data_IF_357083476081
#
_entry.id   IF_357083476081
#
_cell.length_a   1.000
_cell.length_b   1.000
_cell.length_c   1.000
_cell.angle_alpha   90.00
_cell.angle_beta   90.00
_cell.angle_gamma   90.00
#
_symmetry.space_group_name_H-M   'P 1'
#
loop_
_entity.id
_entity.type
_entity.pdbx_description
1 polymer ?
#
# COMPACT_ATOMS: atom_id res chain seq x y z
N UNK A 1 -61.96 -37.54 -25.47
CA UNK A 1 -61.81 -37.49 -26.96
C UNK A 1 -60.88 -37.22 -27.54
N UNK A 2 -59.73 -37.78 -28.13
CA UNK A 2 -59.25 -38.70 -29.12
C UNK A 2 -59.46 -37.87 -30.85
N UNK A 3 -58.09 -38.00 -31.26
CA UNK A 3 -56.77 -38.57 -32.10
C UNK A 3 -55.94 -37.82 -33.01
N UNK A 4 -55.10 -37.76 -32.93
CA UNK A 4 -54.00 -38.19 -34.02
C UNK A 4 -54.44 -37.69 -35.26
N UNK A 5 -53.28 -37.19 -36.14
CA UNK A 5 -51.98 -38.36 -36.75
C UNK A 5 -50.87 -37.64 -37.46
N UNK A 6 -49.89 -38.25 -37.26
CA UNK A 6 -48.53 -38.42 -38.19
C UNK A 6 -47.71 -37.05 -39.23
N UNK A 7 -46.78 -36.82 -39.16
CA UNK A 7 -45.46 -37.59 -39.32
C UNK A 7 -44.75 -37.68 -41.06
N UNK A 8 -43.73 -36.58 -41.10
CA UNK A 8 -42.72 -37.31 -42.12
C UNK A 8 -41.72 -36.37 -42.40
N UNK A 9 -39.89 -36.81 -41.32
CA UNK A 9 -39.10 -37.84 -41.63
C UNK A 9 -38.72 -36.53 -43.31
N UNK A 10 -37.25 -36.04 -42.81
CA UNK A 10 -36.53 -36.19 -44.05
C UNK A 10 -34.78 -36.26 -43.14
N UNK A 11 -33.84 -36.97 -42.79
CA UNK A 11 -32.57 -36.89 -42.16
C UNK A 11 -31.63 -36.88 -43.55
N UNK A 12 -30.79 -36.29 -43.37
CA UNK A 12 -29.63 -35.99 -44.50
C UNK A 12 -28.48 -36.06 -43.40
N UNK A 13 -27.23 -37.43 -43.38
CA UNK A 13 -26.36 -37.51 -43.41
C UNK A 13 -24.99 -36.78 -43.98
N UNK A 14 -24.31 -36.13 -42.86
CA UNK A 14 -23.19 -35.69 -43.53
C UNK A 14 -22.08 -36.64 -42.93
N UNK A 15 -21.23 -37.49 -43.16
CA UNK A 15 -19.94 -38.09 -42.24
C UNK A 15 -18.71 -37.17 -42.58
N UNK A 16 -18.08 -36.70 -42.21
CA UNK A 16 -16.74 -36.51 -42.30
C UNK A 16 -15.42 -37.07 -40.95
N UNK A 17 -14.58 -38.18 -41.36
CA UNK A 17 -14.20 -38.33 -40.25
C UNK A 17 -12.82 -37.31 -40.64
N UNK A 18 -12.43 -37.57 -39.02
CA UNK A 18 -11.15 -37.49 -38.18
C UNK A 18 -10.39 -38.06 -37.64
N UNK A 19 -9.19 -38.62 -37.75
CA UNK A 19 -8.46 -39.64 -37.55
C UNK A 19 -8.08 -38.79 -35.99
N UNK A 20 -8.27 -39.83 -35.34
CA UNK A 20 -7.33 -40.31 -34.13
C UNK A 20 -5.88 -40.25 -34.12
N UNK A 21 -4.89 -39.12 -33.61
CA UNK A 21 -3.48 -39.34 -33.93
C UNK A 21 -3.38 -39.59 -32.32
N UNK A 22 -3.00 -40.34 -31.48
CA UNK A 22 -2.89 -40.84 -30.05
C UNK A 22 -0.99 -40.32 -29.94
N UNK A 23 -0.63 -39.64 -29.67
CA UNK A 23 0.86 -38.88 -29.31
C UNK A 23 0.74 -39.28 -27.83
N UNK A 24 1.52 -40.15 -27.41
CA UNK A 24 1.79 -40.27 -25.75
C UNK A 24 2.82 -39.19 -25.35
N UNK A 25 2.48 -38.87 -24.69
CA UNK A 25 2.61 -37.88 -23.70
C UNK A 25 3.70 -38.37 -22.73
N UNK A 26 5.03 -37.88 -22.58
CA UNK A 26 5.46 -38.46 -21.73
C UNK A 26 5.53 -37.22 -20.44
N UNK A 27 5.94 -38.17 -19.27
CA UNK A 27 5.49 -37.14 -18.10
C UNK A 27 6.81 -37.11 -17.63
N UNK A 28 7.07 -35.06 -18.30
CA UNK A 28 8.59 -34.59 -17.55
C UNK A 28 8.00 -34.37 -16.39
N UNK A 29 9.28 -34.90 -15.30
CA UNK A 29 9.28 -34.39 -13.86
C UNK A 29 9.90 -33.25 -14.00
N UNK A 30 10.06 -32.45 -13.18
CA UNK A 30 10.61 -30.95 -13.31
C UNK A 30 11.73 -30.76 -13.00
N UNK A 31 12.57 -30.42 -13.15
CA UNK A 31 14.30 -30.10 -12.65
C UNK A 31 14.28 -29.89 -11.19
N UNK A 32 15.01 -30.61 -10.28
CA UNK A 32 15.11 -30.57 -8.92
C UNK A 32 16.12 -29.16 -8.44
N UNK A 33 15.47 -27.93 -8.09
CA UNK A 33 16.51 -26.52 -7.57
C UNK A 33 17.67 -27.19 -7.43
N UNK A 34 18.51 -25.96 -7.72
CA UNK A 34 20.12 -25.83 -7.34
C UNK A 34 20.51 -25.96 -5.84
N UNK A 35 21.64 -26.13 -5.67
CA UNK A 35 22.27 -26.59 -4.51
C UNK A 35 22.46 -24.95 -4.05
N UNK A 36 21.91 -24.72 -2.61
CA UNK A 36 22.00 -23.54 -2.10
C UNK A 36 23.63 -23.52 -1.89
N UNK A 37 24.58 -22.65 -1.53
CA UNK A 37 25.23 -21.94 -1.27
C UNK A 37 25.39 -21.78 0.06
N UNK A 38 26.64 -22.46 0.51
CA UNK A 38 27.18 -22.29 1.68
C UNK A 38 27.13 -20.80 2.28
N UNK A 39 26.85 -20.62 3.27
CA UNK A 39 26.69 -19.26 4.39
C UNK A 39 27.93 -19.58 4.84
N UNK A 40 28.55 -18.33 4.77
CA UNK A 40 30.06 -17.84 5.92
C UNK A 40 29.30 -17.86 6.97
N UNK A 41 30.63 -18.69 8.07
CA UNK A 41 30.84 -18.44 9.46
C UNK A 41 30.45 -16.85 9.94
N UNK A 42 29.33 -16.86 11.11
CA UNK A 42 28.80 -16.16 11.61
C UNK A 42 30.04 -15.50 12.95
N UNK A 43 31.02 -15.53 12.64
CA UNK A 43 32.71 -15.57 13.12
C UNK A 43 33.40 -14.71 12.97
N UNK A 44 33.48 -13.19 12.38
CA UNK A 44 34.60 -12.22 12.43
C UNK A 44 34.32 -10.94 11.78
N UNK A 45 33.34 -10.27 13.07
CA UNK A 45 32.95 -8.69 12.70
C UNK A 45 32.72 -8.28 14.33
N UNK A 46 33.81 -8.64 14.80
CA UNK A 46 33.49 -8.09 16.87
C UNK A 46 35.31 -7.80 16.95
N UNK A 47 35.93 -7.05 16.55
CA UNK A 47 37.14 -7.12 16.62
C UNK A 47 38.05 -5.20 16.30
N UNK A 48 37.37 -4.68 15.74
CA UNK A 48 37.81 -2.98 15.02
C UNK A 48 36.73 -2.00 15.18
N UNK A 49 36.32 -2.04 16.80
CA UNK A 49 35.79 -0.87 17.19
C UNK A 49 37.04 -0.46 18.63
N UNK A 50 38.04 -0.71 19.25
CA UNK A 50 38.42 -0.28 19.99
C UNK A 50 39.74 0.24 19.64
N UNK A 51 39.94 0.88 18.77
CA UNK A 51 41.08 2.56 18.86
C UNK A 51 40.25 3.45 17.92
N UNK A 52 40.33 4.09 18.41
CA UNK A 52 40.19 5.94 18.16
C UNK A 52 39.30 6.48 19.41
N UNK A 53 40.23 6.32 20.70
CA UNK A 53 39.82 7.70 21.92
C UNK A 53 41.15 7.43 22.56
N UNK A 54 42.17 8.38 21.76
CA UNK A 54 43.32 8.58 22.84
C UNK A 54 43.66 10.22 22.55
N UNK A 55 43.92 10.82 23.67
CA UNK A 55 44.77 12.57 23.44
C UNK A 55 43.98 13.50 23.17
N UNK A 56 42.93 14.45 23.67
CA UNK A 56 43.26 15.56 23.73
C UNK A 56 43.78 16.04 25.17
N UNK A 57 44.68 16.84 25.18
CA UNK A 57 46.00 17.54 26.52
C UNK A 57 44.51 18.76 26.74
N UNK A 58 44.10 19.02 27.66
CA UNK A 58 43.51 20.39 27.98
C UNK A 58 44.16 20.77 29.29
N UNK A 59 44.82 22.01 29.16
CA UNK A 59 45.67 22.91 30.46
C UNK A 59 44.89 23.15 31.45
N UNK A 60 45.06 23.42 32.02
CA UNK A 60 44.67 23.66 33.58
C UNK A 60 44.97 25.02 33.93
N UNK A 61 43.28 25.80 34.43
CA UNK A 61 43.69 26.82 34.79
C UNK A 61 42.99 28.39 34.38
N UNK A 62 41.62 28.63 35.03
CA UNK A 62 41.43 30.17 35.14
C UNK A 62 40.12 29.97 35.83
N UNK A 63 40.40 30.86 37.44
CA UNK A 63 39.16 30.91 38.14
C UNK A 63 37.96 32.04 38.02
N UNK A 64 36.89 31.59 38.16
CA UNK A 64 35.98 32.81 38.65
C UNK A 64 34.86 33.55 37.72
N UNK A 65 33.68 33.73 38.27
CA UNK A 65 32.56 34.39 37.71
C UNK A 65 31.76 33.84 36.82
N UNK A 66 30.76 34.58 37.31
CA UNK A 66 29.01 34.46 36.68
C UNK A 66 28.27 32.67 35.89
N UNK A 67 27.71 32.29 36.72
CA UNK A 67 26.78 31.78 36.08
C UNK A 67 25.72 32.00 34.59
N UNK A 68 25.43 31.17 33.78
CA UNK A 68 24.69 31.56 32.96
C UNK A 68 23.34 30.65 33.13
N UNK A 69 22.60 31.47 33.27
CA UNK A 69 20.84 30.51 33.31
C UNK A 69 20.74 29.80 32.09
N UNK A 70 21.20 28.08 32.82
CA UNK A 70 20.52 26.80 31.81
C UNK A 70 18.83 27.09 31.28
N UNK A 71 18.61 27.72 30.22
CA UNK A 71 17.55 27.31 29.65
C UNK A 71 17.18 25.61 28.96
N UNK A 72 16.21 25.13 30.09
CA UNK A 72 15.95 23.94 29.41
C UNK A 72 15.85 23.41 28.04
N UNK A 73 16.63 22.77 27.47
CA UNK A 73 16.43 22.61 26.37
C UNK A 73 15.08 21.54 26.51
N UNK A 74 13.80 22.07 26.02
CA UNK A 74 13.07 21.17 25.54
C UNK A 74 13.55 20.45 24.81
N UNK A 75 13.28 18.74 24.97
CA UNK A 75 12.87 18.27 24.23
C UNK A 75 12.08 17.98 23.42
N UNK A 76 12.73 18.19 22.05
CA UNK A 76 11.65 18.02 20.91
C UNK A 76 11.44 16.78 21.08
N UNK A 77 10.11 16.44 21.33
CA UNK A 77 9.39 15.38 20.89
C UNK A 77 9.25 15.24 19.23
N UNK A 78 9.88 13.96 19.05
CA UNK A 78 10.00 13.98 17.19
C UNK A 78 8.42 13.59 17.33
N UNK A 79 7.80 14.34 16.15
CA UNK A 79 6.37 13.74 15.95
C UNK A 79 6.28 12.60 15.88
N UNK A 80 5.38 11.76 16.76
CA UNK A 80 5.65 10.43 16.64
C UNK A 80 4.51 9.79 15.46
N UNK A 81 4.73 8.83 14.87
CA UNK A 81 3.94 8.14 13.84
C UNK A 81 2.97 7.63 14.59
N UNK A 82 1.38 7.84 14.45
CA UNK A 82 0.08 8.11 14.50
C UNK A 82 -0.27 6.29 14.32
N UNK A 83 -0.59 5.88 15.20
CA UNK A 83 -1.66 4.27 14.54
C UNK A 83 -2.85 4.49 13.96
N UNK A 84 -3.02 4.65 12.33
CA UNK A 84 -3.77 4.52 11.68
C UNK A 84 -4.85 3.44 11.96
N UNK A 85 -6.11 4.04 12.12
CA UNK A 85 -7.17 2.80 12.14
C UNK A 85 -8.66 2.88 11.41
N UNK A 86 -8.68 1.91 10.71
CA UNK A 86 -9.70 2.10 9.41
C UNK A 86 -10.69 0.79 9.26
N UNK A 87 -11.79 1.32 9.30
CA UNK A 87 -12.79 -0.33 8.55
C UNK A 87 -12.16 0.27 6.80
N UNK A 88 -12.06 -1.17 6.46
CA UNK A 88 -12.18 -1.77 4.82
C UNK A 88 -12.96 -2.78 4.38
N UNK A 89 -13.66 -2.10 3.65
CA UNK A 89 -14.96 -2.89 2.83
C UNK A 89 -14.56 -2.85 1.75
N UNK A 90 -14.29 -4.53 0.98
CA UNK A 90 -14.69 -4.41 -0.45
C UNK A 90 -15.96 -4.49 -1.27
N UNK A 91 -16.40 -3.62 -1.90
CA UNK A 91 -17.82 -3.61 -2.62
C UNK A 91 -17.83 -4.28 -3.80
N UNK A 92 -18.15 -5.10 -4.01
CA UNK A 92 -18.36 -6.17 -5.26
C UNK A 92 -18.05 -5.86 -6.32
N UNK A 93 -18.54 -5.16 -7.25
CA UNK A 93 -18.73 -4.93 -8.04
C UNK A 93 -19.17 -3.08 -9.02
N UNK A 94 -18.40 -2.49 -10.12
CA UNK A 94 -18.82 -1.15 -10.48
C UNK A 94 -20.48 -0.95 -10.05
N UNK A 95 -21.43 -1.77 -9.96
CA UNK A 95 -23.05 -1.50 -9.79
C UNK A 95 -22.76 -0.92 -7.93
N UNK A 96 -22.52 -2.07 -6.99
CA UNK A 96 -22.75 -2.02 -5.72
C UNK A 96 -21.92 -0.17 -5.79
N UNK A 97 -20.78 -0.28 -6.52
CA UNK A 97 -19.91 1.01 -5.73
C UNK A 97 -20.80 2.39 -6.55
N UNK A 98 -21.27 2.23 -7.57
CA UNK A 98 -22.29 3.38 -8.21
C UNK A 98 -23.75 3.48 -7.41
N UNK A 99 -24.18 2.43 -6.67
CA UNK A 99 -25.50 2.21 -6.18
C UNK A 99 -24.65 3.07 -4.39
N UNK A 100 -23.95 2.73 -3.75
CA UNK A 100 -23.10 3.29 -2.46
C UNK A 100 -22.92 5.20 -2.50
N UNK A 101 -21.93 5.37 -4.03
CA UNK A 101 -22.24 6.54 -4.46
C UNK A 101 -23.47 7.40 -4.70
N UNK A 102 -24.64 6.84 -5.17
CA UNK A 102 -25.42 7.69 -5.67
C UNK A 102 -26.61 7.60 -4.27
N UNK A 103 -26.23 6.72 -3.18
CA UNK A 103 -27.37 6.68 -1.57
C UNK A 103 -26.34 7.77 -1.37
N UNK A 104 -25.33 7.67 -0.97
CA UNK A 104 -24.54 8.91 0.19
C UNK A 104 -24.26 10.17 -1.21
N UNK A 105 -25.06 10.28 -2.68
CA UNK A 105 -24.53 12.08 -3.02
C UNK A 105 -25.03 12.92 -2.28
N UNK A 106 -26.52 13.13 -1.16
CA UNK A 106 -26.34 14.12 -0.24
C UNK A 106 -25.88 14.51 0.80
N UNK A 107 -24.64 13.40 0.65
CA UNK A 107 -23.48 13.81 1.75
C UNK A 107 -22.24 13.79 1.10
N UNK A 108 -22.17 14.36 -0.37
CA UNK A 108 -20.77 14.35 -0.83
C UNK A 108 -20.11 15.63 0.05
N UNK A 109 -18.99 15.22 -0.17
CA UNK A 109 -18.13 17.10 0.68
C UNK A 109 -16.80 16.80 -0.53
N UNK A 110 -16.43 16.07 -0.90
CA UNK A 110 -15.08 16.16 -1.88
C UNK A 110 -14.84 14.93 -3.03
N UNK A 111 -14.54 15.06 -4.21
CA UNK A 111 -13.82 14.18 -4.62
C UNK A 111 -12.31 14.56 -4.92
N UNK A 112 -11.42 13.37 -4.65
CA UNK A 112 -10.40 13.03 -4.84
C UNK A 112 -10.02 12.16 -6.10
N UNK A 113 -8.83 12.94 -6.97
CA UNK A 113 -8.45 12.18 -8.13
C UNK A 113 -6.73 11.77 -7.98
N UNK A 114 -5.96 10.67 -7.66
CA UNK A 114 -4.93 10.06 -6.82
C UNK A 114 -4.32 9.75 -7.40
N UNK A 115 -3.07 10.10 -7.55
CA UNK A 115 -2.06 9.01 -8.30
C UNK A 115 -1.02 8.46 -7.05
N UNK A 116 -0.88 7.51 -6.91
CA UNK A 116 -0.11 6.75 -6.06
C UNK A 116 1.14 5.90 -6.47
N UNK A 117 2.11 6.74 -6.11
CA UNK A 117 3.40 5.97 -7.14
C UNK A 117 4.11 5.49 -5.68
N UNK A 118 5.55 4.07 -5.81
CA UNK A 118 5.62 3.46 -4.85
C UNK A 118 7.09 3.56 -5.01
N UNK A 119 7.93 3.70 -3.66
CA UNK A 119 9.08 3.55 -3.82
C UNK A 119 9.83 2.18 -2.67
N UNK A 120 10.72 1.79 -3.03
CA UNK A 120 11.49 1.25 -2.15
C UNK A 120 12.77 0.87 -2.16
N UNK A 121 13.72 0.69 -0.89
CA UNK A 121 15.04 0.64 -1.51
C UNK A 121 16.05 -0.50 -2.23
N UNK A 122 17.05 -0.34 -2.83
CA UNK A 122 17.63 -1.17 -3.96
C UNK A 122 17.33 -2.87 -3.76
N UNK A 123 17.40 -3.00 -2.60
CA UNK A 123 17.70 -4.57 -1.99
C UNK A 123 16.08 -4.64 -1.41
N UNK A 124 15.42 -4.01 -1.42
CA UNK A 124 13.81 -4.51 -0.76
C UNK A 124 13.85 -4.05 0.68
N UNK A 125 14.74 -3.36 1.27
CA UNK A 125 14.62 -3.11 2.74
C UNK A 125 13.51 -2.00 3.29
N UNK A 126 12.63 -1.77 2.43
CA UNK A 126 11.16 -1.65 3.43
C UNK A 126 10.16 -2.57 3.04
N UNK A 127 9.95 -2.89 1.65
CA UNK A 127 9.18 -4.49 2.11
C UNK A 127 9.54 -6.01 2.90
N UNK A 128 10.94 -6.16 2.95
CA UNK A 128 11.27 -7.22 3.69
C UNK A 128 10.97 -6.79 5.15
N UNK A 129 10.42 -5.33 5.99
CA UNK A 129 10.17 -4.77 6.89
C UNK A 129 8.64 -4.79 7.00
N UNK A 130 7.77 -4.75 5.64
CA UNK A 130 6.43 -4.60 6.04
C UNK A 130 6.10 -2.61 5.70
N UNK A 131 7.12 -2.22 5.02
CA UNK A 131 7.15 -0.72 5.25
C UNK A 131 6.85 -0.45 3.84
N UNK A 132 6.09 0.72 2.85
CA UNK A 132 5.65 1.20 2.38
C UNK A 132 5.65 2.55 2.07
N UNK A 133 6.84 3.03 1.39
CA UNK A 133 7.15 4.48 1.24
C UNK A 133 6.01 4.96 -0.16
N UNK A 134 5.52 6.02 0.13
CA UNK A 134 4.52 6.22 -1.43
C UNK A 134 4.56 8.06 -1.46
N UNK A 135 4.54 8.21 -2.78
CA UNK A 135 3.87 9.60 -3.02
C UNK A 135 2.91 9.38 -3.70
N UNK A 136 1.84 10.57 -3.31
CA UNK A 136 0.49 10.67 -3.66
C UNK A 136 0.26 11.99 -3.81
N UNK A 137 -0.15 11.79 -5.45
CA UNK A 137 0.02 13.36 -6.17
C UNK A 137 -1.68 13.50 -6.78
N UNK A 138 -2.52 14.87 -6.31
CA UNK A 138 -3.71 15.18 -6.32
C UNK A 138 -3.89 16.04 -7.32
N UNK A 139 -4.83 15.93 -7.49
CA UNK A 139 -5.28 16.66 -8.79
C UNK A 139 -5.18 17.31 -9.93
N UNK A 140 -4.21 16.15 -10.78
CA UNK A 140 -3.14 16.98 -11.63
C UNK A 140 -1.89 17.21 -10.93
N UNK A 141 -1.07 16.95 -10.20
CA UNK A 141 -0.02 17.43 -9.55
C UNK A 141 -0.31 19.25 -9.06
N UNK A 142 -1.38 19.30 -8.34
CA UNK A 142 -2.02 20.17 -7.29
C UNK A 142 -1.18 20.23 -6.04
N UNK A 143 -1.13 18.79 -5.61
CA UNK A 143 -0.50 18.62 -4.32
C UNK A 143 -0.12 17.36 -4.52
N UNK A 144 1.40 17.31 -3.97
CA UNK A 144 2.01 15.76 -3.28
C UNK A 144 1.82 15.52 -1.49
N UNK A 145 2.08 14.72 -1.78
CA UNK A 145 1.89 13.85 0.07
C UNK A 145 3.24 12.29 -0.31
N UNK A 146 4.56 12.81 0.85
CA UNK A 146 4.72 11.65 0.62
C UNK A 146 4.59 10.64 1.82
N UNK A 147 4.04 9.79 2.31
CA UNK A 147 3.88 8.56 3.01
C UNK A 147 4.56 7.28 3.36
N UNK A 148 4.78 7.46 4.73
CA UNK A 148 5.44 5.91 5.47
C UNK A 148 4.58 5.06 6.13
N UNK A 149 3.86 3.94 5.74
CA UNK A 149 2.93 3.38 5.92
C UNK A 149 4.11 2.05 6.58
N UNK A 150 3.97 1.71 7.98
CA UNK A 150 4.96 0.66 8.38
C UNK A 150 3.70 -0.80 9.41
N UNK A 151 4.05 -1.58 9.49
CA UNK A 151 3.54 -2.83 10.20
C UNK A 151 2.20 -2.85 10.30
N UNK A 152 1.57 -3.12 9.18
CA UNK A 152 0.25 -2.53 8.85
C UNK A 152 -0.09 -4.30 9.21
N UNK A 153 -1.76 -4.45 9.66
CA UNK A 153 -2.60 -5.24 10.37
C UNK A 153 -3.61 -4.82 9.59
N UNK A 154 -4.64 -6.28 8.32
CA UNK A 154 -5.43 -6.37 8.21
C UNK A 154 -6.48 -7.32 9.27
N UNK A 155 -7.56 -7.61 9.50
CA UNK A 155 -7.90 -8.42 10.09
C UNK A 155 -9.51 -8.11 10.17
N UNK A 156 -10.43 -8.88 9.85
CA UNK A 156 -12.02 -8.48 9.64
C UNK A 156 -12.35 -7.60 9.57
N UNK A 157 -11.69 -6.82 8.55
CA UNK A 157 -11.97 -5.38 7.31
C UNK A 157 -11.65 -4.69 8.74
N UNK A 158 -10.61 -4.69 9.35
CA UNK A 158 -10.21 -3.38 9.95
C UNK A 158 -8.60 -3.54 10.31
N UNK A 159 -8.45 -2.43 9.33
CA UNK A 159 -6.76 -2.17 9.34
C UNK A 159 -6.46 -0.98 10.15
N UNK A 160 -4.97 -2.00 11.42
CA UNK A 160 -4.52 -1.08 12.19
C UNK A 160 -3.01 -0.41 10.84
N UNK A 161 -2.23 0.52 11.13
CA UNK A 161 -1.00 0.95 10.72
C UNK A 161 -0.45 2.18 11.04
N UNK A 162 1.00 1.99 11.38
CA UNK A 162 1.61 3.40 11.55
C UNK A 162 2.03 3.67 10.52
N UNK A 163 1.59 4.74 10.47
CA UNK A 163 1.60 5.81 9.40
C UNK A 163 2.20 7.62 9.90
N UNK A 164 2.92 7.84 8.61
CA UNK A 164 3.62 9.27 9.21
C UNK A 164 3.15 9.72 7.64
N UNK A 165 2.79 11.09 7.50
CA UNK A 165 2.55 11.63 6.36
C UNK A 165 3.20 13.16 6.49
N UNK A 166 3.54 13.70 5.23
CA UNK A 166 4.71 15.00 5.02
C UNK A 166 4.14 15.55 3.92
N UNK A 167 3.29 16.67 3.72
CA UNK A 167 3.53 17.71 2.59
C UNK A 167 5.06 17.65 1.83
N UNK A 168 4.51 17.41 0.47
CA UNK A 168 6.04 17.73 -0.61
C UNK A 168 5.73 18.60 -1.48
N UNK A 169 6.73 19.61 -2.14
CA UNK A 169 6.65 20.22 -3.55
C UNK A 169 6.17 19.40 -4.20
N UNK A 170 5.33 19.26 -5.09
CA UNK A 170 4.88 18.57 -5.79
C UNK A 170 5.61 18.38 -7.30
N UNK A 171 6.39 19.61 -7.42
CA UNK A 171 7.30 19.44 -8.70
C UNK A 171 8.72 19.02 -8.29
N UNK A 172 9.14 18.41 -7.12
CA UNK A 172 9.81 17.90 -6.21
C UNK A 172 9.67 16.42 -6.39
N UNK A 173 8.57 16.62 -5.49
CA UNK A 173 7.79 14.92 -6.45
C UNK A 173 7.73 14.23 -7.47
N UNK A 174 7.42 15.19 -8.46
CA UNK A 174 8.01 14.93 -10.24
C UNK A 174 8.97 14.46 -10.67
N UNK A 175 9.90 15.22 -10.34
CA UNK A 175 11.22 15.13 -10.36
C UNK A 175 12.22 13.62 -9.55
N UNK A 176 11.53 13.38 -8.91
CA UNK A 176 11.85 11.59 -8.13
C UNK A 176 11.06 10.77 -8.69
N UNK A 177 10.21 11.24 -9.67
CA UNK A 177 9.52 9.59 -10.15
C UNK A 177 10.31 9.30 -11.10
N UNK A 178 10.80 9.62 -12.02
CA UNK A 178 11.91 9.08 -13.71
C UNK A 178 13.15 8.88 -12.79
N UNK A 179 13.40 9.72 -11.90
CA UNK A 179 15.06 9.74 -11.05
C UNK A 179 15.02 9.34 -9.35
N UNK A 180 14.49 7.92 -8.89
CA UNK A 180 14.48 7.50 -7.25
C UNK A 180 15.24 8.73 -6.39
N UNK A 181 16.21 8.14 -6.70
CA UNK A 181 17.68 7.88 -6.33
C UNK A 181 17.39 9.80 -5.54
N UNK A 182 17.15 11.09 -6.42
CA UNK A 182 16.50 12.23 -5.70
C UNK A 182 15.68 12.38 -4.18
N UNK A 183 15.06 10.78 -3.85
CA UNK A 183 14.25 11.16 -2.59
C UNK A 183 15.55 11.12 -1.94
N UNK A 184 16.71 10.69 -1.78
CA UNK A 184 18.02 10.56 -1.01
C UNK A 184 18.36 11.92 -1.02
N UNK A 185 17.82 12.87 -1.37
CA UNK A 185 18.53 14.08 -1.13
C UNK A 185 17.58 14.90 -0.85
N UNK A 186 16.38 14.77 -0.30
CA UNK A 186 15.42 15.68 0.13
C UNK A 186 15.60 15.57 1.64
N UNK A 187 15.45 16.79 1.93
CA UNK A 187 15.43 17.36 3.78
C UNK A 187 13.75 17.06 3.67
N UNK A 188 13.31 15.81 4.10
CA UNK A 188 12.38 15.57 4.60
C UNK A 188 12.02 14.73 6.15
N UNK A 189 11.28 14.94 6.60
CA UNK A 189 11.44 13.77 8.09
C UNK A 189 11.22 12.26 7.75
N UNK A 190 10.35 12.22 6.96
CA UNK A 190 9.70 10.87 6.31
C UNK A 190 10.97 10.20 5.50
N UNK A 191 11.51 11.04 5.08
CA UNK A 191 12.90 10.09 4.00
C UNK A 191 13.95 9.93 5.29
N UNK A 192 14.45 11.02 6.25
CA UNK A 192 15.06 10.98 7.13
C UNK A 192 15.21 9.47 7.55
N UNK A 193 13.83 9.21 8.14
CA UNK A 193 13.33 8.04 9.04
C UNK A 193 13.46 6.73 8.63
N UNK A 194 13.40 6.85 6.88
CA UNK A 194 12.86 5.77 5.87
C UNK A 194 14.64 5.42 6.17
N UNK A 195 15.69 6.19 5.57
CA UNK A 195 17.24 6.34 5.83
C UNK A 195 18.28 5.51 7.21
N UNK A 196 17.29 6.29 8.64
CA UNK A 196 17.52 6.05 9.40
C UNK A 196 17.16 4.59 10.04
N UNK A 197 15.61 4.20 10.02
CA UNK A 197 15.21 3.07 10.72
C UNK A 197 15.19 1.79 9.53
N UNK A 198 15.47 2.19 8.17
CA UNK A 198 15.21 1.02 7.59
C UNK A 198 16.20 1.30 6.36
N UNK A 199 17.70 1.97 6.91
CA UNK A 199 18.70 1.74 6.31
C UNK A 199 19.12 1.47 4.67
N UNK A 200 17.95 2.47 4.00
CA UNK A 200 18.03 3.12 2.78
C UNK A 200 18.99 3.96 2.08
N UNK A 201 20.45 3.77 2.04
CA UNK A 201 21.14 4.63 1.97
C UNK A 201 21.72 4.51 0.42
N UNK A 202 22.91 5.97 -0.08
CA UNK A 202 23.30 6.35 -1.19
C UNK A 202 21.88 7.00 -2.24
N UNK A 203 22.56 7.22 -3.82
CA UNK A 203 21.93 8.07 -4.57
C UNK A 203 21.44 6.95 -5.41
N UNK A 204 22.10 5.33 -5.09
CA UNK A 204 21.16 4.65 -6.33
C UNK A 204 20.95 3.79 -4.98
N UNK A 205 19.81 4.09 -3.99
CA UNK A 205 19.44 3.92 -3.08
C UNK A 205 17.70 3.43 -2.80
N UNK A 206 17.48 3.91 -4.04
CA UNK A 206 15.78 3.78 -4.18
C UNK A 206 15.47 3.25 -5.38
N UNK A 207 14.30 2.23 -5.57
CA UNK A 207 13.51 1.90 -6.55
C UNK A 207 12.33 2.38 -6.86
N UNK A 208 11.80 3.04 -8.02
CA UNK A 208 10.51 3.31 -8.30
C UNK A 208 9.64 1.75 -8.46
N UNK A 209 8.55 1.29 -7.81
CA UNK A 209 8.04 0.31 -8.12
C UNK A 209 6.75 0.60 -8.89
N UNK A 210 6.56 1.54 -9.88
CA UNK A 210 5.42 2.20 -10.50
C UNK A 210 4.09 2.42 -9.43
N UNK A 211 3.02 2.45 -9.53
CA UNK A 211 2.13 2.47 -9.27
C UNK A 211 0.23 2.53 -9.68
N UNK A 212 -0.62 2.98 -9.05
CA UNK A 212 -1.93 2.80 -9.64
C UNK A 212 -2.58 4.43 -9.56
N UNK A 213 -3.61 4.48 -9.94
CA UNK A 213 -4.58 5.43 -9.87
C UNK A 213 -5.56 5.10 -8.83
N UNK A 214 -6.23 6.05 -8.11
CA UNK A 214 -7.18 6.09 -7.66
C UNK A 214 -8.89 7.32 -7.22
N UNK A 215 -9.79 7.58 -7.37
CA UNK A 215 -10.71 8.20 -7.35
C UNK A 215 -11.15 7.88 -6.48
N UNK A 216 -11.44 8.90 -5.12
CA UNK A 216 -11.92 8.69 -3.74
C UNK A 216 -13.27 10.41 -4.06
N UNK A 217 -14.34 9.37 -3.54
CA UNK A 217 -15.34 10.24 -3.05
C UNK A 217 -15.19 9.87 -1.63
N UNK A 218 -15.57 11.30 -0.70
CA UNK A 218 -15.27 11.50 0.39
C UNK A 218 -16.95 11.47 0.81
N UNK A 219 -17.53 11.50 1.63
CA UNK A 219 -19.14 11.63 2.35
C UNK A 219 -18.54 12.23 3.96
N UNK A 220 -19.89 12.89 4.47
CA UNK A 220 -20.18 13.16 6.00
C UNK A 220 -21.02 12.40 6.45
N UNK A 221 -21.22 11.41 6.75
CA UNK A 221 -22.27 10.62 6.85
C UNK A 221 -22.98 10.40 8.26
N UNK A 222 -23.47 9.93 8.93
CA UNK A 222 -24.01 9.61 10.24
C UNK A 222 -22.68 10.19 11.07
N UNK A 223 -21.87 10.94 11.26
CA UNK A 223 -20.88 11.18 12.00
C UNK A 223 -19.61 10.27 11.80
N UNK A 224 -19.64 9.73 10.29
CA UNK A 224 -18.46 9.25 9.76
C UNK A 224 -17.96 10.01 8.53
N UNK A 225 -16.22 9.66 8.51
CA UNK A 225 -16.05 10.22 7.42
C UNK A 225 -15.66 8.85 6.47
N UNK A 226 -16.97 8.82 5.29
CA UNK A 226 -16.87 8.10 4.22
C UNK A 226 -15.78 8.21 3.40
N UNK A 227 -14.70 7.38 2.93
CA UNK A 227 -14.25 7.28 1.66
C UNK A 227 -14.33 6.21 0.16
N UNK A 228 -14.39 6.65 -0.32
CA UNK A 228 -15.26 5.30 -1.36
C UNK A 228 -14.72 5.32 -2.74
N UNK A 229 -13.81 4.53 -2.45
CA UNK A 229 -12.88 4.54 -3.87
C UNK A 229 -13.16 3.27 -4.51
N UNK A 230 -12.90 3.79 -6.22
CA UNK A 230 -12.34 3.56 -7.40
C UNK A 230 -10.87 3.30 -7.79
N UNK A 231 -10.51 2.17 -7.41
CA UNK A 231 -9.00 1.62 -7.84
C UNK A 231 -8.73 1.37 -8.92
N UNK A 232 -8.14 2.25 -10.17
CA UNK A 232 -7.42 1.69 -10.93
C UNK A 232 -6.24 0.91 -11.35
N UNK A 233 -6.33 -0.19 -11.54
CA UNK A 233 -5.10 -1.24 -11.66
C UNK A 233 -4.82 -1.73 -13.48
N UNK A 234 -3.86 -1.83 -14.03
CA UNK A 234 -3.32 -2.41 -15.04
C UNK A 234 -4.35 -3.35 -15.43
N UNK A 235 -4.23 -4.68 -14.34
CA UNK A 235 -4.72 -5.44 -14.07
C UNK A 235 -6.21 -5.74 -14.31
N UNK A 236 -7.26 -4.31 -13.95
CA UNK A 236 -8.99 -4.18 -13.48
C UNK A 236 -9.06 -3.44 -12.47
N UNK A 237 -10.02 -2.98 -12.06
CA UNK A 237 -10.87 -2.35 -11.02
C UNK A 237 -11.31 -2.77 -9.63
N UNK A 238 -10.80 -1.93 -8.50
CA UNK A 238 -11.37 -2.41 -7.37
C UNK A 238 -12.10 -1.50 -6.74
N UNK A 239 -13.08 -1.84 -5.68
CA UNK A 239 -14.17 -1.04 -5.13
C UNK A 239 -13.79 -1.10 -3.49
N UNK A 240 -14.09 0.04 -2.93
CA UNK A 240 -13.37 -0.23 -1.91
C UNK A 240 -14.20 0.79 -0.99
N UNK A 241 -15.00 0.92 0.17
CA UNK A 241 -15.29 1.71 1.13
C UNK A 241 -14.60 2.31 2.53
N UNK A 242 -14.17 3.08 3.17
CA UNK A 242 -12.60 2.77 3.98
C UNK A 242 -13.65 4.20 5.31
N UNK A 243 -13.09 3.71 6.23
CA UNK A 243 -13.63 4.82 7.13
C UNK A 243 -12.36 4.64 8.12
N UNK A 244 -12.30 5.36 8.62
CA UNK A 244 -11.36 6.10 9.81
C UNK A 244 -11.78 6.11 10.97
N UNK A 245 -12.18 5.43 11.99
CA UNK A 245 -12.34 5.23 13.12
C UNK A 245 -11.46 5.23 14.37
N UNK A 246 -11.74 5.91 15.67
CA UNK A 246 -11.48 5.43 16.83
C UNK A 246 -11.84 4.67 17.40
N UNK A 247 -13.27 4.17 17.22
CA UNK A 247 -14.17 3.48 17.23
C UNK A 247 -14.88 2.46 16.27
N UNK A 248 -13.75 1.53 15.39
CA UNK A 248 -13.46 0.86 14.41
C UNK A 248 -14.90 -0.34 14.47
N UNK A 249 -15.11 -0.53 15.56
CA UNK A 249 -16.23 -1.89 15.63
C UNK A 249 -17.74 -1.37 15.09
N UNK A 250 -18.11 -0.14 15.99
CA UNK A 250 -19.11 0.58 16.03
C UNK A 250 -19.16 1.10 14.03
N UNK A 251 -18.39 2.18 13.82
CA UNK A 251 -17.99 2.41 12.54
C UNK A 251 -18.37 1.55 11.22
N UNK A 252 -17.52 -0.31 11.98
CA UNK A 252 -17.58 -1.25 10.98
C UNK A 252 -19.35 -1.45 10.99
N UNK A 253 -19.46 -1.71 12.20
CA UNK A 253 -21.30 -2.08 12.41
C UNK A 253 -22.55 -1.20 11.38
N UNK A 254 -22.28 -0.14 11.58
CA UNK A 254 -22.91 0.90 11.19
C UNK A 254 -22.98 0.98 9.25
N UNK A 255 -21.62 0.64 9.01
CA UNK A 255 -21.46 0.16 7.22
C UNK A 255 -22.31 -0.89 6.92
N UNK A 256 -21.98 -2.13 7.93
CA UNK A 256 -22.33 -3.12 7.06
C UNK A 256 -23.79 -3.67 7.26
N UNK A 257 -24.29 -2.51 8.54
CA UNK A 257 -26.06 -2.35 8.53
C UNK A 257 -26.71 -1.39 7.49
N UNK A 258 -26.12 -0.50 6.89
CA UNK A 258 -26.35 0.24 5.18
C UNK A 258 -26.10 -0.36 4.19
N UNK A 259 -24.86 -1.24 4.57
CA UNK A 259 -25.01 -2.21 2.90
C UNK A 259 -26.03 -3.58 2.84
N UNK A 260 -26.49 -4.00 3.99
CA UNK A 260 -26.82 -4.89 3.86
C UNK A 260 -28.53 -4.56 3.57
N UNK A 261 -29.07 -3.20 5.03
CA UNK A 261 -29.94 -3.01 4.25
C UNK A 261 -30.30 -2.23 2.79
N UNK A 262 -29.38 -1.96 2.49
CA UNK A 262 -29.56 -1.74 0.14
C UNK A 262 -29.24 -2.57 -0.18
N UNK A 263 -29.08 -3.99 -0.04
CA UNK A 263 -28.64 -5.44 -0.81
C UNK A 263 -27.79 -4.94 -1.24
N UNK A 264 -26.90 -4.21 -0.96
CA UNK A 264 -25.29 -4.40 -1.70
C UNK A 264 -24.57 -5.07 -1.13
N UNK A 265 -23.33 -5.69 -1.97
CA UNK A 265 -22.83 -6.85 -1.83
C UNK A 265 -21.78 -6.35 -1.16
N UNK A 266 -20.79 -6.93 -0.19
CA UNK A 266 -19.48 -6.71 -0.34
C UNK A 266 -18.87 -7.25 0.83
N UNK A 267 -17.91 -7.39 0.88
CA UNK A 267 -17.00 -8.49 2.22
C UNK A 267 -15.91 -7.61 2.88
N UNK A 268 -14.81 -8.01 3.62
CA UNK A 268 -13.97 -7.73 4.34
C UNK A 268 -12.61 -7.77 3.09
N UNK A 269 -11.85 -6.54 3.00
CA UNK A 269 -11.13 -6.64 2.45
C UNK A 269 -9.91 -7.24 2.90
N UNK A 270 -9.05 -8.04 1.97
CA UNK A 270 -7.90 -9.04 3.00
C UNK A 270 -6.16 -8.34 2.43
N UNK A 271 -6.45 -7.61 1.66
CA UNK A 271 -4.89 -6.97 1.58
C UNK A 271 -5.32 -5.63 1.23
N UNK A 272 -4.50 -4.92 1.28
CA UNK A 272 -4.22 -3.93 1.07
C UNK A 272 -3.91 -3.06 -0.33
N UNK A 273 -4.54 -2.08 -0.96
CA UNK A 273 -4.12 -1.98 -2.45
C UNK A 273 -3.04 -1.78 -2.77
N UNK A 274 -1.93 -1.68 -1.91
CA UNK A 274 -0.21 -1.88 -2.39
C UNK A 274 0.10 -3.06 -2.38
N UNK A 275 -0.67 -3.95 -1.68
CA UNK A 275 -0.42 -6.09 -2.02
C UNK A 275 -0.76 -6.30 -2.93
N UNK A 276 -1.89 -5.73 -3.27
CA UNK A 276 -2.88 -6.08 -4.37
C UNK A 276 -2.20 -5.64 -5.97
N UNK A 277 -1.95 -4.22 -5.46
CA UNK A 277 -1.08 -4.06 -6.41
C UNK A 277 0.32 -4.71 -7.40
N UNK A 278 1.08 -5.09 -6.14
CA UNK A 278 2.62 -5.53 -6.00
C UNK A 278 1.54 -7.67 -6.51
N UNK A 279 0.68 -7.66 -6.35
CA UNK A 279 0.05 -9.27 -6.80
C UNK A 279 0.23 -9.39 -8.38
N UNK A 280 0.05 -7.75 -8.77
CA UNK A 280 -0.72 -8.16 -10.47
C UNK A 280 -2.22 -8.98 -10.57
N UNK A 281 -2.61 -9.09 -9.94
CA UNK A 281 -4.13 -9.71 -9.79
C UNK A 281 -5.39 -9.59 -9.07
N UNK A 282 -6.53 -8.84 -9.23
CA UNK A 282 -7.52 -8.66 -8.62
C UNK A 282 -7.66 -10.41 -7.31
N UNK A 283 -7.99 -9.75 -5.77
CA UNK A 283 -8.22 -10.64 -5.17
C UNK A 283 -9.62 -10.88 -5.49
#
# INVERSE_FOLDING_TARGET
TTTTTTESHRKSKLRSKTKKNSKKLAVVTPPSPPPTPPQPPLALLLSSVNSIVQKIHLPKGIASASNPKLFPIRSLSLPSSEMEVEVKLRLANAEAHRRVTTLLSPFHVVTHRQHNLFFDGAASELSSRRAILRLRFYGNDEQCVVSLKAKAVLVDGVSRVEEDEEDLDPKVGRECVPEPGKLGLLESRILKRVKEEFGVVGENGFLGLGGFRNVRNVYDWKGLKLEVDETDFDFGTLYEIECESADPEEAKRILEEFLKEKEIDYSYSVASKFAIFRSGKLP
#
